data_IF_892894321448
#
_entry.id   IF_892894321448
#
_cell.length_a   1.000
_cell.length_b   1.000
_cell.length_c   1.000
_cell.angle_alpha   90.00
_cell.angle_beta   90.00
_cell.angle_gamma   90.00
#
_symmetry.space_group_name_H-M   'P 1'
#
loop_
_entity.id
_entity.type
_entity.pdbx_description
1 polymer ?
#
# COMPACT_ATOMS: atom_id res chain seq x y z
N UNK A 1 18.75 14.14 18.33
CA UNK A 1 17.54 13.76 19.52
C UNK A 1 16.58 12.32 18.57
N UNK A 2 17.33 10.97 19.41
CA UNK A 2 16.40 10.43 19.74
C UNK A 2 14.63 10.42 19.60
N UNK A 3 13.88 10.65 18.87
CA UNK A 3 12.33 10.65 19.44
C UNK A 3 12.40 8.83 19.77
N UNK A 4 12.66 8.83 21.54
CA UNK A 4 12.01 7.45 21.93
C UNK A 4 10.56 7.56 21.54
N UNK A 5 10.45 6.75 20.97
CA UNK A 5 8.96 6.08 20.27
C UNK A 5 8.08 5.15 21.56
N UNK A 6 7.61 6.20 22.07
CA UNK A 6 6.28 6.37 23.44
C UNK A 6 5.58 4.94 22.89
N UNK A 7 5.74 4.16 23.62
CA UNK A 7 4.91 3.19 23.03
C UNK A 7 3.68 2.91 23.01
N UNK A 8 3.06 3.66 24.28
CA UNK A 8 2.15 4.69 25.04
C UNK A 8 1.38 5.16 23.75
N UNK A 9 2.09 5.85 22.92
CA UNK A 9 1.29 7.33 22.52
C UNK A 9 0.52 6.54 20.89
N UNK A 10 1.88 5.30 20.76
CA UNK A 10 1.44 4.40 19.47
C UNK A 10 0.50 3.49 20.03
N UNK A 11 -0.13 3.15 21.31
CA UNK A 11 -1.05 2.31 21.11
C UNK A 11 -2.65 3.18 21.25
N UNK A 12 -2.29 4.62 21.54
CA UNK A 12 -3.77 6.06 21.76
C UNK A 12 -3.64 5.67 20.06
N UNK A 13 -2.59 5.85 19.00
CA UNK A 13 -3.07 5.84 17.87
C UNK A 13 -3.87 4.81 17.10
N UNK A 14 -3.37 3.47 17.20
CA UNK A 14 -4.00 1.91 17.20
C UNK A 14 -5.48 2.12 17.53
N UNK A 15 -5.90 2.83 19.29
CA UNK A 15 -7.10 2.63 19.63
C UNK A 15 -7.95 3.61 18.63
N UNK A 16 -7.53 4.72 18.23
CA UNK A 16 -8.74 5.62 17.04
C UNK A 16 -8.54 5.05 15.71
N UNK A 17 -8.23 3.89 15.30
CA UNK A 17 -8.37 3.55 13.72
C UNK A 17 -9.83 2.42 13.95
N UNK A 18 -10.53 2.60 15.35
CA UNK A 18 -12.06 2.16 15.07
C UNK A 18 -12.59 3.36 15.97
N UNK A 19 -12.33 4.33 15.61
CA UNK A 19 -13.21 5.84 15.98
C UNK A 19 -14.06 5.68 15.32
N UNK A 20 -15.34 6.30 15.70
CA UNK A 20 -16.75 6.52 15.14
C UNK A 20 -16.49 7.60 13.92
N UNK A 21 -15.78 8.40 13.75
CA UNK A 21 -15.56 9.33 13.28
C UNK A 21 -14.36 8.75 12.19
N UNK A 22 -14.42 8.99 11.05
CA UNK A 22 -13.96 8.41 9.75
C UNK A 22 -12.91 9.34 9.77
N UNK A 23 -12.86 11.29 10.01
CA UNK A 23 -11.70 12.02 9.71
C UNK A 23 -11.10 11.43 11.04
N UNK A 24 -11.17 11.16 12.20
CA UNK A 24 -9.90 10.64 13.24
C UNK A 24 -9.63 9.36 12.56
N UNK A 25 -9.96 8.62 12.14
CA UNK A 25 -9.57 7.34 11.74
C UNK A 25 -8.44 7.79 10.33
N UNK A 26 -8.62 8.24 9.19
CA UNK A 26 -8.27 8.44 8.66
C UNK A 26 -6.22 9.43 9.20
N UNK A 27 -6.89 10.15 9.98
CA UNK A 27 -5.17 10.69 10.68
C UNK A 27 -4.79 9.80 11.58
N UNK A 28 -5.46 8.99 11.98
CA UNK A 28 -4.56 8.31 12.52
C UNK A 28 -4.25 6.62 11.90
N UNK A 29 -4.31 6.64 10.05
CA UNK A 29 -3.58 5.70 9.42
C UNK A 29 -2.28 6.39 8.41
N UNK A 30 -2.52 8.02 8.94
CA UNK A 30 -1.21 8.49 8.65
C UNK A 30 -0.46 8.78 9.56
N UNK A 31 -0.73 8.99 10.67
CA UNK A 31 0.00 9.31 11.97
C UNK A 31 0.94 7.72 12.16
N UNK A 32 0.05 6.75 12.77
CA UNK A 32 0.95 5.32 12.93
C UNK A 32 1.82 4.90 11.42
N UNK A 33 1.24 5.33 10.15
CA UNK A 33 2.57 5.24 9.41
C UNK A 33 3.72 5.73 9.42
N UNK A 34 3.88 7.02 9.85
CA UNK A 34 4.94 7.98 10.14
C UNK A 34 5.69 7.03 10.64
N UNK A 35 4.66 6.98 12.30
CA UNK A 35 5.61 7.02 13.28
C UNK A 35 5.74 5.28 13.75
N UNK A 36 5.01 4.47 13.24
CA UNK A 36 5.13 3.09 13.71
C UNK A 36 5.83 2.13 12.56
N UNK A 37 5.84 2.60 11.25
CA UNK A 37 6.27 2.21 10.21
C UNK A 37 5.24 0.51 9.88
N UNK A 38 6.52 -0.27 9.93
CA UNK A 38 6.26 -1.73 9.73
C UNK A 38 5.13 -2.61 10.51
N UNK A 39 5.02 -1.64 11.92
CA UNK A 39 4.40 -2.34 13.41
C UNK A 39 3.20 -1.97 12.73
N UNK A 40 3.09 -0.86 11.69
CA UNK A 40 1.81 -0.60 11.71
C UNK A 40 1.04 -1.17 10.42
N UNK A 41 1.99 -1.89 9.57
CA UNK A 41 1.55 -2.63 7.95
C UNK A 41 -0.31 -3.83 8.61
N UNK A 42 -0.10 -4.09 9.33
CA UNK A 42 -1.65 -5.53 9.49
C UNK A 42 -2.48 -4.29 10.24
N UNK A 43 -2.56 -3.51 11.07
CA UNK A 43 -3.21 -2.99 11.49
C UNK A 43 -4.07 -1.99 10.42
N UNK A 44 -3.32 -1.49 9.27
CA UNK A 44 -3.88 -0.32 8.60
C UNK A 44 -4.45 -1.31 7.27
N UNK A 45 -3.65 -2.87 7.15
CA UNK A 45 -3.93 -3.95 6.12
C UNK A 45 -5.44 -4.05 6.91
N UNK A 46 -6.02 -4.42 7.47
CA UNK A 46 -6.96 -4.36 8.38
C UNK A 46 -8.14 -3.27 8.13
N UNK A 47 -7.73 -2.14 8.41
CA UNK A 47 -8.45 -0.99 8.06
C UNK A 47 -9.27 -1.56 6.53
N UNK A 48 -7.94 -1.38 5.73
CA UNK A 48 -7.97 -1.25 4.61
C UNK A 48 -9.25 -2.24 4.10
N UNK A 49 -9.42 -3.56 4.62
CA UNK A 49 -10.06 -5.12 3.92
C UNK A 49 -11.49 -4.43 5.26
N UNK A 50 -11.87 -3.88 5.87
CA UNK A 50 -12.98 -3.60 6.45
C UNK A 50 -13.42 -2.43 7.06
N UNK A 51 -12.29 -1.64 6.56
CA UNK A 51 -13.37 0.08 6.45
C UNK A 51 -14.86 -0.13 6.21
N UNK A 52 -15.77 0.69 6.36
CA UNK A 52 -16.83 0.91 6.11
C UNK A 52 -16.58 2.32 4.92
N UNK A 53 -15.79 3.36 5.69
CA UNK A 53 -15.90 4.31 4.66
C UNK A 53 -14.90 3.95 3.29
N UNK A 54 -15.31 4.01 2.36
CA UNK A 54 -13.85 3.76 1.17
C UNK A 54 -12.74 5.09 1.32
N UNK A 55 -13.02 6.32 2.00
CA UNK A 55 -11.70 7.35 1.87
C UNK A 55 -11.05 6.75 2.84
N UNK A 56 -11.22 6.25 4.17
CA UNK A 56 -10.55 5.60 4.62
C UNK A 56 -9.93 4.83 4.71
N UNK A 57 -10.58 3.47 3.47
CA UNK A 57 -10.05 3.02 2.54
C UNK A 57 -9.13 2.78 1.78
N UNK A 58 -8.90 4.11 1.29
CA UNK A 58 -8.23 4.79 0.16
C UNK A 58 -7.25 5.34 0.85
N UNK A 59 -7.30 6.04 2.21
CA UNK A 59 -5.70 6.97 2.91
C UNK A 59 -5.17 5.25 3.12
N UNK A 60 -5.80 4.16 3.85
CA UNK A 60 -5.24 3.00 4.06
C UNK A 60 -4.06 2.12 3.13
N UNK A 61 -5.18 2.28 1.67
CA UNK A 61 -3.82 2.15 0.47
C UNK A 61 -2.77 2.78 0.45
N UNK A 62 -3.11 3.93 0.34
CA UNK A 62 -2.42 4.89 0.35
C UNK A 62 -0.71 4.67 1.13
N UNK A 63 -1.24 4.65 2.69
CA UNK A 63 -0.26 4.51 2.85
C UNK A 63 0.50 3.30 3.51
N UNK A 64 0.22 2.22 2.80
CA UNK A 64 0.87 1.09 2.80
C UNK A 64 1.34 0.83 1.38
N UNK A 65 1.30 1.39 0.54
CA UNK A 65 2.41 2.01 -0.83
C UNK A 65 3.60 2.87 -0.21
N UNK A 66 3.71 4.15 0.57
CA UNK A 66 4.12 5.02 0.77
C UNK A 66 5.36 3.83 1.98
N UNK A 67 4.68 2.70 2.77
CA UNK A 67 5.40 2.28 3.75
C UNK A 67 6.41 1.08 2.83
N UNK A 68 5.90 0.72 2.04
CA UNK A 68 6.32 0.16 1.30
C UNK A 68 6.87 -1.39 1.47
N UNK A 69 6.39 -2.03 2.47
CA UNK A 69 6.74 -2.93 2.99
C UNK A 69 6.08 -4.28 2.44
N UNK A 70 6.53 -5.28 1.86
CA UNK A 70 5.50 -6.60 1.39
C UNK A 70 4.75 -7.40 1.81
N UNK A 71 4.73 -7.10 3.18
CA UNK A 71 3.68 -7.76 4.40
C UNK A 71 2.22 -6.71 3.26
N UNK A 72 2.68 -6.38 3.17
CA UNK A 72 1.14 -5.15 2.84
C UNK A 72 0.09 -5.60 1.28
N UNK A 73 1.10 -6.56 0.41
CA UNK A 73 0.65 -6.98 -0.87
C UNK A 73 -0.27 -7.94 -0.86
N UNK A 74 -0.77 -8.86 -0.32
CA UNK A 74 -2.06 -9.94 0.18
C UNK A 74 -3.31 -8.87 0.66
N UNK A 75 -3.17 -7.48 1.08
CA UNK A 75 -4.48 -6.87 1.42
C UNK A 75 -4.86 -5.90 0.37
N UNK A 76 -3.47 -5.07 -0.44
CA UNK A 76 -3.41 -4.27 -1.44
C UNK A 76 -4.29 -5.04 -2.74
N UNK A 77 -4.14 -6.50 -3.01
CA UNK A 77 -4.40 -7.26 -3.94
C UNK A 77 -5.90 -7.56 -3.83
N UNK A 78 -5.94 -7.61 -2.67
CA UNK A 78 -7.66 -8.03 -2.32
C UNK A 78 -8.26 -6.59 -2.12
N UNK A 79 -7.79 -5.65 -2.38
CA UNK A 79 -8.63 -4.49 -2.34
C UNK A 79 -8.55 -4.29 -3.81
N UNK A 80 -7.54 -4.07 -4.75
CA UNK A 80 -7.86 -4.28 -6.28
C UNK A 80 -8.70 -5.32 -6.81
N UNK A 81 -8.86 -6.70 -6.55
CA UNK A 81 -9.62 -7.11 -7.07
C UNK A 81 -10.64 -7.24 -6.81
N UNK A 82 -11.19 -6.44 -5.54
CA UNK A 82 -12.38 -6.48 -5.01
C UNK A 82 -13.48 -5.55 -3.88
N UNK A 83 -13.04 -4.52 -4.07
CA UNK A 83 -13.02 -2.89 -3.79
C UNK A 83 -14.29 -2.70 -4.67
N UNK A 84 -15.17 -2.35 -3.42
CA UNK A 84 -16.65 -1.42 -4.26
C UNK A 84 -16.61 -0.49 -4.72
N UNK A 85 -15.38 0.09 -4.50
CA UNK A 85 -14.53 1.73 -4.79
C UNK A 85 -13.79 1.83 -5.82
N UNK A 86 -14.06 2.03 -6.97
CA UNK A 86 -13.24 2.40 -7.61
C UNK A 86 -12.00 2.81 -7.43
N UNK A 87 -12.20 4.01 -6.57
CA UNK A 87 -10.96 4.88 -5.95
C UNK A 87 -10.29 4.27 -5.23
N UNK A 88 -10.66 3.03 -4.26
CA UNK A 88 -9.87 2.40 -3.31
C UNK A 88 -8.83 1.18 -4.18
N UNK A 89 -9.76 0.51 -5.50
CA UNK A 89 -9.16 0.05 -6.27
C UNK A 89 -7.45 1.02 -7.33
N UNK A 90 -8.14 1.53 -7.57
CA UNK A 90 -6.96 2.97 -8.53
C UNK A 90 -5.92 2.97 -7.39
N UNK A 91 -6.06 3.27 -6.11
CA UNK A 91 -4.81 3.57 -4.79
C UNK A 91 -4.45 2.39 -4.87
N UNK A 92 -4.99 0.74 -4.80
CA UNK A 92 -4.39 0.17 -4.33
C UNK A 92 -3.30 -0.37 -5.56
N UNK A 93 -4.14 -0.18 -6.93
CA UNK A 93 -2.34 -0.99 -8.11
C UNK A 93 -1.64 0.62 -7.56
N UNK A 94 -2.34 1.33 -7.81
CA UNK A 94 -1.01 2.25 -7.69
C UNK A 94 0.43 1.72 -6.09
N UNK A 95 -0.10 1.52 -5.20
CA UNK A 95 0.59 1.21 -3.89
C UNK A 95 1.37 0.19 -4.49
N UNK A 96 1.04 -0.87 -5.09
CA UNK A 96 1.64 -2.30 -5.46
C UNK A 96 2.50 -2.09 -6.57
N UNK A 97 2.51 -0.83 -7.24
CA UNK A 97 3.60 -0.31 -8.50
C UNK A 97 4.74 0.03 -7.47
N UNK A 98 4.32 1.49 -6.66
CA UNK A 98 4.77 1.69 -5.83
C UNK A 98 6.28 0.18 -4.58
N UNK A 99 5.25 -0.28 -4.30
CA UNK A 99 6.10 -1.63 -3.37
C UNK A 99 7.10 -2.46 -4.59
N UNK A 100 6.33 -2.61 -5.61
CA UNK A 100 7.32 -2.94 -6.69
C UNK A 100 7.96 -4.66 -6.64
N UNK A 101 7.09 -5.13 -6.21
CA UNK A 101 6.99 -6.85 -6.34
C UNK A 101 6.30 -7.46 -7.10
N UNK A 102 7.52 -8.40 -8.02
CA UNK A 102 6.64 -9.25 -9.02
C UNK A 102 5.72 -10.46 -8.64
N UNK A 103 5.48 -10.43 -7.18
CA UNK A 103 4.39 -11.10 -6.84
C UNK A 103 2.73 -9.94 -7.33
N UNK A 104 2.76 -9.27 -7.29
CA UNK A 104 1.72 -8.21 -7.70
C UNK A 104 1.13 -8.48 -9.27
N UNK A 105 2.16 -8.97 -10.09
CA UNK A 105 2.16 -8.97 -11.66
C UNK A 105 0.69 -9.08 -11.84
N UNK A 106 0.35 -10.70 -11.14
CA UNK A 106 -1.11 -11.36 -11.72
C UNK A 106 -2.51 -10.58 -11.50
N UNK A 107 -1.94 -9.96 -10.49
CA UNK A 107 -2.78 -9.48 -9.94
C UNK A 107 -3.46 -8.26 -10.44
N UNK A 108 -2.36 -7.36 -11.24
CA UNK A 108 -2.17 -6.12 -11.79
C UNK A 108 -3.07 -6.55 -13.27
N UNK A 109 -2.45 -7.61 -13.74
CA UNK A 109 -2.40 -8.47 -14.84
C UNK A 109 -4.41 -8.45 -15.49
N UNK A 110 -4.44 -9.04 -14.13
CA UNK A 110 -6.05 -8.71 -13.88
C UNK A 110 -6.56 -7.71 -14.38
N UNK A 111 -6.19 -6.54 -13.37
CA UNK A 111 -6.92 -5.08 -13.22
C UNK A 111 -6.50 -4.57 -14.66
N UNK A 112 -6.34 -5.03 -15.32
CA UNK A 112 -6.06 -4.47 -17.07
C UNK A 112 -7.34 -4.14 -17.78
N UNK A 113 -8.38 -5.19 -17.25
CA UNK A 113 -9.64 -5.36 -17.78
C UNK A 113 -10.62 -4.97 -16.71
N UNK A 114 -10.20 -4.15 -15.65
CA UNK A 114 -11.24 -3.23 -14.68
C UNK A 114 -12.29 -2.39 -15.63
N UNK A 115 -13.37 -2.41 -14.89
CA UNK A 115 -14.36 -1.55 -15.16
C UNK A 115 -14.22 0.26 -15.37
N UNK A 116 -13.28 0.37 -14.58
CA UNK A 116 -12.98 1.70 -14.53
C UNK A 116 -11.46 2.32 -15.49
N UNK A 117 -11.49 3.02 -15.72
CA UNK A 117 -10.44 3.60 -16.61
C UNK A 117 -9.20 3.71 -15.84
N UNK A 118 -9.54 4.10 -14.97
CA UNK A 118 -8.69 4.87 -13.95
C UNK A 118 -7.98 3.90 -12.95
N UNK A 119 -8.66 2.77 -12.87
CA UNK A 119 -7.83 1.27 -12.47
C UNK A 119 -7.24 0.73 -13.40
N UNK A 120 -7.52 0.56 -15.03
CA UNK A 120 -6.79 0.52 -15.91
C UNK A 120 -5.26 0.49 -16.38
N UNK A 121 -5.48 2.30 -16.11
CA UNK A 121 -4.43 2.79 -16.05
C UNK A 121 -3.48 2.96 -15.14
N UNK A 122 -3.93 3.01 -13.82
CA UNK A 122 -2.93 2.69 -12.76
C UNK A 122 -2.15 1.32 -12.57
N UNK A 123 -3.37 0.36 -13.39
CA UNK A 123 -2.47 -1.31 -13.21
C UNK A 123 -1.45 -1.18 -14.51
N UNK A 124 -1.91 -0.34 -15.19
CA UNK A 124 -0.77 -0.63 -16.58
C UNK A 124 0.55 0.02 -15.90
N UNK A 125 0.28 1.75 -15.40
CA UNK A 125 1.68 1.65 -14.88
C UNK A 125 2.57 1.27 -14.00
N UNK A 126 1.72 0.75 -13.13
CA UNK A 126 2.16 -0.19 -11.81
C UNK A 126 3.27 -1.19 -12.63
N UNK A 127 2.50 -2.02 -13.84
CA UNK A 127 3.41 -3.12 -14.42
C UNK A 127 4.34 -2.78 -14.86
N UNK A 128 4.48 -1.49 -15.73
CA UNK A 128 6.06 -0.69 -16.12
C UNK A 128 6.77 -0.15 -14.89
N UNK A 129 6.37 -0.20 -13.69
CA UNK A 129 7.28 0.75 -12.91
C UNK A 129 7.82 -1.00 -12.18
N UNK A 130 6.90 -1.94 -12.03
CA UNK A 130 7.49 -3.08 -11.41
C UNK A 130 8.35 -3.94 -12.33
N UNK A 131 8.19 -3.64 -13.63
CA UNK A 131 9.22 -4.18 -14.87
C UNK A 131 10.63 -3.24 -14.89
N UNK A 132 10.55 -2.61 -14.57
CA UNK A 132 11.92 -1.28 -14.62
C UNK A 132 12.45 -1.60 -13.13
N UNK A 133 11.73 -1.60 -11.96
CA UNK A 133 12.17 -2.08 -11.11
C UNK A 133 13.51 -3.86 -11.28
N UNK A 134 12.87 -4.46 -11.49
CA UNK A 134 12.99 -5.58 -11.99
C UNK A 134 14.40 -5.88 -12.81
N UNK A 135 14.60 -5.21 -14.30
CA UNK A 135 15.78 -4.83 -14.78
C UNK A 135 16.40 -3.82 -14.26
N UNK A 136 16.35 -2.99 -13.19
CA UNK A 136 17.35 -2.19 -12.58
C UNK A 136 18.31 -3.30 -11.82
N UNK A 137 17.56 -3.88 -11.34
CA UNK A 137 18.12 -4.97 -9.97
C UNK A 137 19.02 -6.07 -10.43
N UNK A 138 18.44 -6.26 -11.65
CA UNK A 138 19.51 -7.35 -12.82
C UNK A 138 20.72 -6.76 -13.42
N UNK A 139 20.82 -5.42 -13.69
CA UNK A 139 21.64 -4.94 -14.03
C UNK A 139 23.23 -3.91 -12.53
N UNK A 140 22.75 -3.96 -12.00
CA UNK A 140 23.08 -3.62 -10.75
C UNK A 140 23.44 -5.09 -10.14
N UNK A 141 23.04 -6.45 -10.07
CA UNK A 141 23.70 -7.24 -10.10
C UNK A 141 25.00 -8.11 -10.63
N UNK A 142 24.41 -7.89 -11.81
CA UNK A 142 25.57 -7.69 -13.13
C UNK A 142 26.55 -7.17 -12.81
N UNK A 143 26.15 -6.13 -12.60
CA UNK A 143 27.56 -5.03 -12.54
C UNK A 143 28.84 -5.13 -11.08
N UNK A 144 28.39 -5.75 -10.17
CA UNK A 144 28.57 -6.38 -9.21
C UNK A 144 29.21 -7.60 -9.20
N UNK A 145 28.51 -8.49 -10.63
CA UNK A 145 29.81 -10.08 -10.67
C UNK A 145 30.59 -9.61 -11.51
N UNK A 146 30.66 -8.51 -12.24
CA UNK A 146 31.80 -8.42 -13.10
C UNK A 146 32.85 -6.93 -12.34
N UNK A 147 33.22 -6.81 -11.44
CA UNK A 147 33.70 -5.85 -10.51
C UNK A 147 33.64 -4.36 -10.77
N UNK A 148 32.14 -4.09 -11.32
CA UNK A 148 32.47 -2.72 -12.03
C UNK A 148 31.52 -1.86 -11.07
#
# INVERSE_FOLDING_TARGET
MERQFDHRNAKYFFDLLTHTDNVIRTRAICILADVAGEDAVDDISNVLMNDKDPLVRHEAAFSLGQLGFTNAISALSGALSSDSSFFVRHEAAIALGVIGSESAKEVLDKALGDGSEEVRESANIALANIDYISKMKRINKFSKMTGG
#
